data_IF_450642589318
#
_entry.id   IF_450642589318
#
_cell.length_a   1.000
_cell.length_b   1.000
_cell.length_c   1.000
_cell.angle_alpha   90.00
_cell.angle_beta   90.00
_cell.angle_gamma   90.00
#
_symmetry.space_group_name_H-M   'P 1'
#
loop_
_entity.id
_entity.type
_entity.pdbx_description
1 polymer ?
#
# COMPACT_ATOMS: atom_id res chain seq x y z
N UNK A 1 -19.22 -9.88 30.87
CA UNK A 1 -18.23 -10.42 30.49
C UNK A 1 -17.83 -11.13 28.62
N UNK A 2 -19.17 -11.34 28.13
CA UNK A 2 -19.63 -11.92 26.76
C UNK A 2 -19.77 -11.12 25.80
N UNK A 3 -20.51 -10.04 26.42
CA UNK A 3 -20.61 -8.88 25.46
C UNK A 3 -18.66 -8.11 25.31
N UNK A 4 -18.12 -7.93 26.41
CA UNK A 4 -16.94 -7.33 26.65
C UNK A 4 -16.01 -8.37 25.86
N UNK A 5 -16.08 -9.38 25.43
CA UNK A 5 -15.28 -10.59 24.76
C UNK A 5 -15.73 -10.58 23.58
N UNK A 6 -16.89 -10.14 22.82
CA UNK A 6 -17.56 -9.69 21.76
C UNK A 6 -17.01 -8.54 21.18
N UNK A 7 -16.78 -7.76 21.69
CA UNK A 7 -16.38 -5.89 21.75
C UNK A 7 -14.64 -6.17 21.13
N UNK A 8 -13.62 -6.70 22.28
CA UNK A 8 -12.68 -7.64 22.41
C UNK A 8 -12.01 -8.23 20.55
N UNK A 9 -12.96 -8.87 20.72
CA UNK A 9 -13.49 -10.26 19.31
C UNK A 9 -13.43 -9.13 17.88
N UNK A 10 -14.72 -8.14 18.04
CA UNK A 10 -14.54 -7.67 17.36
C UNK A 10 -13.84 -6.30 16.62
N UNK A 11 -13.20 -6.44 17.91
CA UNK A 11 -11.61 -5.07 17.39
C UNK A 11 -10.85 -5.63 17.20
N UNK A 12 -10.65 -6.87 17.23
CA UNK A 12 -9.34 -7.90 16.39
C UNK A 12 -9.71 -7.78 14.89
N UNK A 13 -10.73 -7.88 14.40
CA UNK A 13 -11.24 -7.96 13.04
C UNK A 13 -11.52 -6.34 12.44
N UNK A 14 -10.53 -6.15 12.21
CA UNK A 14 -11.03 -4.48 11.91
C UNK A 14 -11.81 -4.92 9.99
N UNK A 15 -13.18 -4.18 10.22
CA UNK A 15 -13.76 -4.27 8.78
C UNK A 15 -12.45 -4.03 7.10
N UNK A 16 -11.36 -3.93 7.68
CA UNK A 16 -10.37 -4.04 6.24
C UNK A 16 -10.13 -5.28 5.99
N UNK A 17 -9.69 -6.05 7.82
CA UNK A 17 -9.39 -7.60 7.51
C UNK A 17 -10.52 -8.44 6.88
N UNK A 18 -12.18 -8.15 6.92
CA UNK A 18 -13.12 -8.83 6.08
C UNK A 18 -13.07 -8.94 4.74
N UNK A 19 -13.10 -7.39 4.66
CA UNK A 19 -13.31 -6.90 3.15
C UNK A 19 -12.00 -7.36 2.31
N UNK A 20 -10.53 -7.21 2.93
CA UNK A 20 -9.66 -7.48 1.97
C UNK A 20 -9.13 -8.40 1.59
N UNK A 21 -9.07 -9.01 2.93
CA UNK A 21 -8.80 -10.90 3.21
C UNK A 21 -9.47 -11.56 3.44
N UNK A 22 -10.60 -11.90 3.98
CA UNK A 22 -11.53 -12.70 4.34
C UNK A 22 -12.63 -13.26 3.32
N UNK A 23 -12.79 -12.25 2.84
CA UNK A 23 -13.96 -12.12 1.73
C UNK A 23 -13.28 -12.84 0.22
N UNK A 24 -11.75 -12.20 -0.39
CA UNK A 24 -11.48 -13.16 -0.73
C UNK A 24 -10.87 -14.73 -0.87
N UNK A 25 -10.03 -14.70 0.82
CA UNK A 25 -9.97 -15.88 1.17
C UNK A 25 -10.99 -17.24 1.00
N UNK A 26 -12.73 -16.50 1.39
CA UNK A 26 -13.78 -17.45 0.87
C UNK A 26 -13.93 -17.53 -0.37
N UNK A 27 -13.61 -16.85 -1.25
CA UNK A 27 -13.86 -17.09 -2.55
C UNK A 27 -12.72 -18.07 -3.42
N UNK A 28 -11.55 -18.00 -2.38
CA UNK A 28 -10.49 -19.27 -2.71
C UNK A 28 -10.66 -20.14 -2.31
N UNK A 29 -11.40 -20.66 -1.52
CA UNK A 29 -12.39 -21.73 -0.91
C UNK A 29 -13.30 -22.58 -1.73
N UNK A 30 -13.93 -21.57 -2.15
CA UNK A 30 -15.52 -21.71 -2.88
C UNK A 30 -14.86 -22.13 -4.09
N UNK A 31 -14.00 -21.82 -4.99
CA UNK A 31 -13.50 -21.99 -6.24
C UNK A 31 -12.94 -23.24 -6.20
N UNK A 32 -12.37 -23.58 -5.00
CA UNK A 32 -11.11 -25.13 -4.76
C UNK A 32 -12.61 -26.36 -4.75
N UNK A 33 -13.79 -25.99 -4.22
CA UNK A 33 -14.91 -26.51 -4.02
C UNK A 33 -15.60 -26.60 -5.25
N UNK A 34 -15.94 -25.62 -5.95
CA UNK A 34 -16.06 -25.49 -8.13
C UNK A 34 -15.15 -26.42 -8.45
N UNK A 35 -14.34 -26.70 -7.98
CA UNK A 35 -13.20 -27.15 -8.98
C UNK A 35 -13.80 -28.73 -8.93
N UNK A 36 -13.43 -29.26 -7.58
CA UNK A 36 -13.77 -30.37 -7.02
C UNK A 36 -15.11 -31.02 -7.11
N UNK A 37 -16.14 -30.30 -7.23
CA UNK A 37 -17.49 -30.80 -7.57
C UNK A 37 -17.80 -30.99 -9.19
N UNK A 38 -16.93 -30.22 -10.32
CA UNK A 38 -17.25 -30.23 -11.46
C UNK A 38 -16.44 -31.83 -11.82
N UNK A 39 -15.04 -31.82 -11.49
CA UNK A 39 -14.84 -33.16 -11.26
C UNK A 39 -15.50 -34.49 -10.58
N UNK A 40 -15.69 -34.37 -9.94
CA UNK A 40 -16.43 -35.65 -9.31
C UNK A 40 -17.88 -35.83 -9.53
N UNK A 41 -18.67 -34.60 -9.74
CA UNK A 41 -20.11 -34.69 -9.87
C UNK A 41 -20.39 -33.82 -8.90
N UNK A 42 -21.27 -33.25 -9.08
CA UNK A 42 -22.04 -32.54 -8.09
C UNK A 42 -23.64 -33.47 -7.08
N UNK A 43 -23.42 -34.25 -7.99
CA UNK A 43 -24.43 -35.44 -6.97
C UNK A 43 -23.77 -36.34 -6.38
N UNK A 44 -22.44 -36.72 -6.28
CA UNK A 44 -21.42 -37.52 -5.45
C UNK A 44 -21.05 -36.41 -4.65
N UNK A 45 -20.90 -35.55 -4.89
CA UNK A 45 -20.45 -34.51 -3.63
C UNK A 45 -21.61 -34.18 -2.88
N UNK A 46 -22.94 -34.23 -3.31
CA UNK A 46 -24.06 -33.82 -1.90
C UNK A 46 -24.26 -35.22 -1.48
N UNK A 47 -23.99 -36.48 -2.29
CA UNK A 47 -24.03 -37.81 -1.35
C UNK A 47 -23.11 -37.98 -0.25
N UNK A 48 -21.83 -36.90 -0.49
CA UNK A 48 -21.42 -37.55 0.21
C UNK A 48 -21.52 -36.81 1.77
N UNK A 49 -21.76 -35.30 1.18
CA UNK A 49 -22.41 -34.60 2.60
C UNK A 49 -23.21 -34.88 3.30
N UNK A 50 -24.29 -35.75 2.75
CA UNK A 50 -25.64 -36.21 3.22
C UNK A 50 -25.24 -37.34 3.79
N UNK A 51 -24.38 -38.24 3.19
CA UNK A 51 -23.58 -39.61 4.00
C UNK A 51 -23.05 -38.91 5.76
N UNK A 52 -22.66 -37.93 5.68
CA UNK A 52 -21.67 -37.40 6.89
C UNK A 52 -22.88 -37.21 8.48
N UNK A 53 -22.65 -37.68 9.31
CA UNK A 53 -23.60 -37.61 10.56
C UNK A 53 -23.43 -35.81 10.94
N UNK A 54 -24.74 -35.88 11.18
CA UNK A 54 -24.36 -34.03 11.50
C UNK A 54 -23.75 -33.24 12.70
N UNK A 55 -22.43 -34.14 13.59
CA UNK A 55 -21.62 -33.78 13.99
C UNK A 55 -20.67 -33.60 12.73
N UNK A 56 -20.13 -34.44 12.07
CA UNK A 56 -19.05 -34.68 10.99
C UNK A 56 -19.37 -33.52 10.42
N UNK A 57 -20.94 -33.39 9.72
CA UNK A 57 -21.14 -31.98 9.23
C UNK A 57 -20.51 -30.80 9.99
N UNK A 58 -20.85 -30.50 11.22
CA UNK A 58 -20.48 -29.51 12.45
C UNK A 58 -18.92 -29.18 11.72
N UNK A 59 -18.11 -30.37 12.05
CA UNK A 59 -16.69 -30.40 12.47
C UNK A 59 -16.18 -29.69 11.06
N UNK A 60 -16.58 -30.58 9.58
CA UNK A 60 -16.22 -30.55 8.52
C UNK A 60 -16.37 -28.48 8.26
N UNK A 61 -17.64 -28.31 8.42
CA UNK A 61 -17.96 -26.34 8.59
C UNK A 61 -16.99 -25.60 9.27
N UNK A 62 -16.61 -26.53 10.40
CA UNK A 62 -15.75 -25.63 11.19
C UNK A 62 -14.51 -25.35 10.69
N UNK A 63 -14.24 -26.86 9.92
CA UNK A 63 -12.64 -26.88 9.42
C UNK A 63 -12.63 -26.03 8.27
N UNK A 64 -13.54 -25.69 7.44
CA UNK A 64 -13.91 -24.93 6.14
C UNK A 64 -13.38 -23.61 6.79
N UNK A 65 -14.26 -22.87 7.51
CA UNK A 65 -14.03 -21.64 8.09
C UNK A 65 -12.93 -20.97 8.82
N UNK A 66 -12.16 -22.40 9.51
CA UNK A 66 -10.71 -22.15 9.74
C UNK A 66 -9.99 -22.27 8.60
N UNK A 67 -10.03 -22.90 7.85
CA UNK A 67 -9.08 -22.96 6.13
C UNK A 67 -9.37 -21.31 5.70
N UNK A 68 -10.76 -21.08 5.61
CA UNK A 68 -11.20 -19.36 4.76
C UNK A 68 -10.11 -18.48 5.49
N UNK A 69 -9.73 -18.72 7.44
CA UNK A 69 -9.02 -17.84 8.44
C UNK A 69 -7.81 -18.00 8.30
N UNK A 70 -7.12 -19.09 8.25
CA UNK A 70 -5.63 -19.29 8.16
C UNK A 70 -5.48 -18.63 6.54
N UNK A 71 -6.30 -19.15 5.38
CA UNK A 71 -5.79 -17.91 4.34
C UNK A 71 -5.97 -16.75 4.30
N UNK A 72 -6.84 -16.14 4.88
CA UNK A 72 -6.93 -15.08 5.06
C UNK A 72 -5.91 -14.13 5.74
N UNK A 73 -5.46 -14.80 6.73
CA UNK A 73 -3.98 -14.43 7.64
C UNK A 73 -2.99 -14.41 6.30
N UNK A 74 -2.77 -15.84 5.90
CA UNK A 74 -1.60 -15.78 4.50
C UNK A 74 -1.66 -14.69 3.46
N UNK A 75 -3.03 -14.28 3.19
CA UNK A 75 -3.13 -12.70 2.33
C UNK A 75 -2.64 -11.65 3.34
N UNK A 76 -2.97 -11.49 4.44
CA UNK A 76 -2.70 -9.76 5.09
C UNK A 76 -1.66 -10.14 5.30
N UNK A 77 -0.63 -11.28 5.51
CA UNK A 77 0.81 -11.41 5.61
C UNK A 77 1.50 -11.46 4.29
N UNK A 78 1.11 -11.23 3.22
CA UNK A 78 1.60 -11.17 2.14
C UNK A 78 1.14 -9.25 1.44
N UNK A 79 0.20 -9.00 1.77
CA UNK A 79 -0.07 -7.78 1.63
C UNK A 79 0.71 -6.90 0.30
N UNK A 80 1.61 -6.45 1.55
CA UNK A 80 2.81 -5.38 0.69
C UNK A 80 3.47 -6.21 -0.48
N UNK A 81 3.57 -7.52 -0.64
CA UNK A 81 4.19 -8.75 -1.82
C UNK A 81 2.92 -8.23 -2.68
N UNK A 82 2.10 -8.69 -2.62
CA UNK A 82 1.13 -8.50 -3.88
C UNK A 82 0.67 -6.98 -4.10
N UNK A 83 0.43 -6.18 -3.30
CA UNK A 83 0.33 -5.05 -3.98
C UNK A 83 1.59 -4.23 -4.87
N UNK A 84 2.73 -4.42 -3.98
CA UNK A 84 4.19 -4.31 -5.00
C UNK A 84 4.33 -5.07 -6.19
N UNK A 85 3.98 -6.19 -6.48
CA UNK A 85 3.78 -6.70 -7.80
C UNK A 85 2.76 -6.19 -8.93
N UNK A 86 1.59 -5.55 -8.09
CA UNK A 86 0.76 -5.12 -8.92
C UNK A 86 1.23 -3.20 -9.43
N UNK A 87 2.14 -2.84 -8.68
CA UNK A 87 2.69 -1.85 -8.24
C UNK A 87 3.85 -1.86 -9.89
N UNK A 88 4.37 -3.34 -10.17
CA UNK A 88 5.44 -3.03 -11.20
C UNK A 88 6.76 -3.56 -10.57
N UNK A 89 6.50 -3.57 -9.66
CA UNK A 89 7.96 -3.72 -8.54
C UNK A 89 8.45 -5.32 -9.26
N UNK A 90 8.99 -5.61 -10.39
CA UNK A 90 8.91 -6.94 -10.70
C UNK A 90 10.25 -7.66 -10.31
N UNK A 91 10.24 -8.67 -9.64
CA UNK A 91 11.72 -9.26 -9.93
C UNK A 91 12.67 -9.24 -10.72
N UNK A 92 13.87 -9.51 -10.89
CA UNK A 92 15.31 -9.22 -11.63
C UNK A 92 14.88 -10.09 -13.41
N UNK A 93 14.80 -10.90 -13.08
CA UNK A 93 14.16 -12.44 -13.95
C UNK A 93 12.79 -11.76 -14.73
N UNK A 94 12.42 -11.01 -14.43
CA UNK A 94 11.07 -10.36 -15.08
C UNK A 94 11.67 -8.76 -15.75
N UNK A 95 12.91 -8.43 -15.73
CA UNK A 95 13.25 -7.16 -15.96
C UNK A 95 12.90 -6.57 -17.85
N UNK A 96 12.77 -7.62 -18.56
CA UNK A 96 12.47 -7.55 -19.63
C UNK A 96 11.47 -7.31 -20.28
N UNK A 97 10.43 -8.28 -19.07
CA UNK A 97 8.72 -7.86 -19.77
C UNK A 97 8.54 -6.22 -18.87
N UNK A 98 9.20 -6.14 -17.78
CA UNK A 98 9.04 -4.82 -17.05
C UNK A 98 9.29 -3.70 -17.89
N UNK A 99 10.00 -3.40 -18.63
CA UNK A 99 10.96 -2.75 -19.53
C UNK A 99 9.62 -2.03 -20.87
N UNK A 100 9.46 -3.37 -21.08
CA UNK A 100 8.47 -3.67 -22.52
C UNK A 100 6.88 -3.16 -21.99
N UNK A 101 6.10 -3.20 -20.99
CA UNK A 101 5.39 -2.95 -19.69
C UNK A 101 5.43 -1.56 -19.45
N UNK A 102 6.40 -0.78 -19.15
CA UNK A 102 7.25 0.68 -19.19
C UNK A 102 6.80 1.35 -20.03
N UNK A 103 7.13 0.84 -21.96
CA UNK A 103 7.02 1.20 -22.77
C UNK A 103 6.00 1.18 -23.43
N UNK A 104 4.79 0.38 -23.39
CA UNK A 104 3.47 0.68 -23.27
C UNK A 104 2.85 1.45 -22.72
N UNK A 105 3.34 1.74 -21.17
CA UNK A 105 2.65 2.39 -20.40
C UNK A 105 3.24 4.40 -20.62
N UNK A 106 4.50 4.48 -21.13
CA UNK A 106 4.67 5.47 -21.66
C UNK A 106 4.03 6.07 -22.93
N UNK A 107 3.84 4.78 -24.17
CA UNK A 107 2.80 5.25 -24.85
C UNK A 107 1.20 5.86 -24.43
N UNK A 108 1.48 4.61 -23.70
CA UNK A 108 -0.29 4.86 -23.31
C UNK A 108 -0.51 6.47 -22.27
N UNK A 109 0.56 6.81 -21.55
CA UNK A 109 0.62 8.08 -21.11
C UNK A 109 0.98 9.26 -22.10
N UNK A 110 1.67 9.02 -23.00
CA UNK A 110 1.78 9.74 -24.80
C UNK A 110 0.13 10.36 -24.80
N UNK A 111 -0.67 8.77 -25.17
CA UNK A 111 -1.88 9.35 -25.57
C UNK A 111 -3.06 10.10 -24.72
N UNK A 112 -2.95 9.83 -23.48
CA UNK A 112 -3.85 10.30 -21.98
C UNK A 112 -3.73 11.97 -22.10
N UNK A 113 -2.12 12.19 -22.29
CA UNK A 113 -1.65 13.97 -22.34
C UNK A 113 -2.17 15.05 -23.41
N UNK A 114 -2.07 13.80 -24.93
CA UNK A 114 -2.84 14.33 -25.46
C UNK A 114 -4.38 14.73 -25.66
N UNK A 115 -5.34 13.79 -25.08
CA UNK A 115 -6.86 13.53 -24.73
C UNK A 115 -7.11 14.88 -23.79
N UNK A 116 -6.33 15.13 -22.80
CA UNK A 116 -6.32 15.81 -21.48
C UNK A 116 -5.45 16.89 -21.54
N UNK A 117 -5.28 17.73 -22.89
CA UNK A 117 -4.96 19.20 -22.72
C UNK A 117 -3.62 19.24 -22.27
N UNK A 118 -2.76 18.04 -22.06
CA UNK A 118 -1.19 18.26 -21.68
C UNK A 118 -0.96 18.07 -20.40
N UNK A 119 -2.13 17.32 -19.77
CA UNK A 119 -2.08 16.60 -18.22
C UNK A 119 -1.79 15.63 -18.00
N UNK A 120 -0.71 15.29 -18.16
CA UNK A 120 -0.30 13.91 -17.46
C UNK A 120 -1.31 12.79 -16.61
N UNK A 121 -1.41 14.20 -15.47
CA UNK A 121 -2.03 14.66 -14.02
C UNK A 121 -3.87 14.23 -14.06
N UNK A 122 -4.58 12.98 -13.15
CA UNK A 122 -3.77 12.14 -12.09
C UNK A 122 -3.34 10.74 -12.64
N UNK A 123 -3.52 10.44 -13.81
CA UNK A 123 -3.59 9.31 -13.94
C UNK A 123 -2.03 9.03 -14.14
N UNK A 124 -1.33 9.20 -14.39
CA UNK A 124 0.32 8.81 -14.96
C UNK A 124 1.46 10.37 -14.08
N UNK A 125 2.20 9.19 -13.46
CA UNK A 125 4.04 10.64 -13.21
C UNK A 125 4.09 11.71 -13.83
N UNK A 126 4.58 12.61 -13.83
CA UNK A 126 4.92 13.52 -14.48
C UNK A 126 6.26 13.46 -15.55
N UNK A 127 7.24 12.54 -14.63
CA UNK A 127 8.30 12.53 -15.33
C UNK A 127 8.44 11.00 -15.86
N UNK A 128 8.62 10.65 -17.18
CA UNK A 128 8.39 9.61 -17.96
C UNK A 128 9.63 8.49 -17.21
N UNK A 129 10.67 8.94 -16.27
CA UNK A 129 11.51 7.89 -15.56
C UNK A 129 10.94 7.37 -15.10
N UNK A 130 10.02 7.61 -14.01
CA UNK A 130 8.98 7.09 -13.12
C UNK A 130 7.68 6.53 -13.42
N UNK A 131 7.70 6.62 -14.56
CA UNK A 131 6.21 5.55 -15.22
C UNK A 131 6.50 3.99 -14.53
N UNK A 132 5.48 3.20 -14.19
CA UNK A 132 5.59 2.09 -13.46
C UNK A 132 5.24 1.11 -15.03
N UNK A 133 5.31 -0.23 -15.13
CA UNK A 133 4.89 -1.10 -15.99
C UNK A 133 3.01 -1.47 -15.61
N UNK A 134 2.87 -0.78 -15.15
CA UNK A 134 0.91 -1.26 -14.69
C UNK A 134 0.65 0.36 -14.53
N UNK A 135 -0.53 -0.12 -15.00
CA UNK A 135 -1.59 1.21 -14.65
C UNK A 135 -2.12 1.92 -13.22
N UNK A 136 -2.14 0.92 -12.25
CA UNK A 136 -2.35 1.01 -10.93
C UNK A 136 -1.11 1.21 -10.17
N UNK A 137 -0.16 1.20 -10.84
CA UNK A 137 1.23 1.64 -9.89
C UNK A 137 1.63 3.19 -10.45
N UNK A 138 1.39 3.24 -11.83
CA UNK A 138 1.46 4.56 -12.34
C UNK A 138 0.95 5.45 -11.33
N UNK A 139 -0.70 5.32 -11.09
CA UNK A 139 -1.68 6.02 -10.43
C UNK A 139 -1.45 6.38 -9.05
N UNK A 140 -0.65 5.65 -8.54
CA UNK A 140 0.17 5.24 -7.15
C UNK A 140 1.05 6.16 -7.18
N UNK A 141 1.71 6.51 -7.86
CA UNK A 141 3.28 6.63 -8.40
C UNK A 141 2.83 8.17 -8.11
N UNK A 142 1.73 8.58 -9.24
CA UNK A 142 1.33 10.15 -9.32
C UNK A 142 0.56 10.85 -8.43
N UNK A 143 0.32 10.06 -7.22
CA UNK A 143 -0.17 10.57 -5.91
C UNK A 143 0.87 10.91 -4.98
N UNK A 144 2.20 9.91 -5.22
CA UNK A 144 3.28 10.30 -4.22
C UNK A 144 4.23 11.38 -5.00
N UNK A 145 4.31 11.69 -5.81
CA UNK A 145 5.03 12.52 -6.46
C UNK A 145 4.26 13.98 -6.33
N UNK A 146 2.84 13.99 -6.47
CA UNK A 146 2.13 15.35 -6.00
C UNK A 146 2.41 16.32 -4.78
N UNK A 147 3.11 15.52 -3.46
CA UNK A 147 3.39 16.69 -2.75
C UNK A 147 4.73 17.16 -3.32
N UNK A 148 5.66 16.14 -3.60
CA UNK A 148 7.08 16.64 -4.18
C UNK A 148 6.78 17.93 -4.88
N UNK A 149 6.19 17.43 -5.96
CA UNK A 149 5.81 18.81 -7.47
C UNK A 149 5.78 20.12 -6.57
N UNK A 150 4.19 20.02 -5.90
CA UNK A 150 3.68 21.33 -5.46
C UNK A 150 4.72 22.06 -3.68
N UNK A 151 4.96 20.80 -3.29
CA UNK A 151 5.36 21.42 -1.72
C UNK A 151 7.18 21.07 -1.63
N UNK A 152 7.62 20.55 -2.57
CA UNK A 152 8.89 20.24 -1.98
C UNK A 152 8.86 18.87 -1.05
N UNK A 153 8.35 18.32 -0.99
CA UNK A 153 7.90 17.05 0.18
C UNK A 153 7.86 15.89 -0.28
N UNK A 154 8.81 15.12 0.31
CA UNK A 154 8.69 13.22 -0.29
C UNK A 154 7.70 12.61 0.52
N UNK A 155 6.87 12.45 -0.20
CA UNK A 155 5.65 11.37 0.29
C UNK A 155 5.99 10.45 0.68
N UNK A 156 6.86 9.08 0.32
CA UNK A 156 6.69 8.00 0.96
C UNK A 156 7.96 8.39 2.21
N UNK A 157 8.43 9.41 2.59
CA UNK A 157 9.53 9.67 3.73
C UNK A 157 8.25 10.50 4.48
N UNK A 158 7.48 11.13 4.46
CA UNK A 158 6.56 11.86 5.13
C UNK A 158 5.48 11.15 5.55
N UNK A 159 5.06 10.39 4.82
CA UNK A 159 3.57 9.45 5.09
C UNK A 159 3.79 8.79 6.37
N UNK A 160 4.68 8.06 6.94
CA UNK A 160 4.20 7.67 8.47
C UNK A 160 3.96 8.86 9.38
N UNK A 161 4.25 10.33 9.08
CA UNK A 161 4.44 11.02 10.19
C UNK A 161 3.39 12.33 10.18
N UNK A 162 3.29 11.59 8.73
CA UNK A 162 1.26 12.77 8.44
C UNK A 162 0.79 11.83 8.66
N UNK A 163 0.26 10.83 8.83
CA UNK A 163 -0.56 9.45 8.90
C UNK A 163 -0.81 9.78 11.02
N UNK A 164 0.42 10.50 11.44
CA UNK A 164 0.56 10.19 13.18
C UNK A 164 -0.28 11.22 13.21
N UNK A 165 -0.21 12.56 12.47
CA UNK A 165 -0.37 13.94 12.58
C UNK A 165 -2.15 13.94 12.30
N UNK A 166 -2.55 13.14 11.37
CA UNK A 166 -3.54 13.28 10.66
C UNK A 166 -4.98 13.39 11.76
N UNK A 167 -6.52 13.86 11.62
CA UNK A 167 -7.38 13.17 12.14
C UNK A 167 -7.50 11.85 12.23
N UNK A 168 -8.27 11.25 13.16
CA UNK A 168 -8.49 10.23 13.24
C UNK A 168 -9.83 9.83 12.59
N UNK A 169 -10.68 10.78 11.44
CA UNK A 169 -11.62 10.69 10.61
C UNK A 169 -10.71 10.75 9.40
N UNK A 170 -9.87 11.64 8.96
CA UNK A 170 -8.87 11.41 7.55
C UNK A 170 -7.87 9.86 7.80
N UNK A 171 -7.48 9.55 8.66
CA UNK A 171 -7.01 8.00 8.91
C UNK A 171 -7.93 7.36 8.23
N UNK A 172 -9.02 6.77 8.87
CA UNK A 172 -9.92 5.90 8.51
C UNK A 172 -10.91 6.30 7.04
N UNK A 173 -10.58 7.58 6.42
CA UNK A 173 -10.95 7.78 5.21
C UNK A 173 -9.67 7.45 3.99
N UNK A 174 -8.75 7.55 4.93
CA UNK A 174 -7.63 6.91 3.73
C UNK A 174 -7.70 5.52 3.76
N UNK A 175 -7.80 4.40 4.72
CA UNK A 175 -7.96 3.14 4.90
C UNK A 175 -9.13 2.81 4.48
N UNK A 176 -10.12 3.34 4.67
CA UNK A 176 -11.17 3.12 3.64
C UNK A 176 -11.19 3.04 2.14
N UNK A 177 -10.40 4.05 1.20
CA UNK A 177 -10.24 4.05 0.21
C UNK A 177 -9.13 3.40 -0.32
N UNK A 178 -8.15 2.56 0.39
CA UNK A 178 -7.21 1.88 -0.04
C UNK A 178 -7.68 0.36 0.44
N UNK A 179 -8.88 -0.37 1.29
CA UNK A 179 -9.28 -1.44 1.56
C UNK A 179 -9.89 -2.61 -0.07
N UNK A 180 -10.47 -1.35 -0.85
CA UNK A 180 -11.15 -2.14 -1.70
C UNK A 180 -10.10 -2.50 -2.79
N UNK A 181 -9.39 -0.85 -2.60
CA UNK A 181 -7.70 -1.83 -3.74
C UNK A 181 -6.77 -2.92 -3.60
N UNK A 182 -7.03 -3.18 -2.26
CA UNK A 182 -5.99 -4.73 -1.60
C UNK A 182 -7.29 -6.16 -1.68
N UNK A 183 -8.29 -5.71 -1.48
CA UNK A 183 -9.07 -6.60 -2.02
C UNK A 183 -9.52 -6.93 -3.48
N UNK A 184 -9.32 -5.97 -4.40
CA UNK A 184 -9.50 -6.56 -6.02
C UNK A 184 -8.13 -7.17 -5.99
N UNK A 185 -7.46 -6.83 -5.68
CA UNK A 185 -5.73 -7.23 -5.87
C UNK A 185 -6.11 -8.63 -5.63
N UNK A 186 -6.33 -9.15 -4.26
CA UNK A 186 -6.18 -10.61 -3.86
C UNK A 186 -7.21 -10.89 -4.77
N UNK A 187 -8.44 -10.66 -4.63
CA UNK A 187 -9.53 -11.48 -5.82
C UNK A 187 -8.86 -11.68 -7.09
N UNK A 188 -7.98 -10.77 -7.78
CA UNK A 188 -6.85 -10.76 -8.66
C UNK A 188 -6.14 -11.94 -8.71
N UNK A 189 -5.38 -12.10 -7.40
CA UNK A 189 -4.87 -12.99 -7.62
C UNK A 189 -5.20 -14.35 -7.55
N UNK A 190 -5.59 -14.48 -6.68
CA UNK A 190 -6.89 -15.85 -6.39
C UNK A 190 -7.76 -16.12 -7.55
N UNK A 191 -8.03 -14.89 -9.04
CA UNK A 191 -8.78 -15.71 -9.99
C UNK A 191 -7.51 -16.46 -11.20
N UNK A 192 -6.38 -15.56 -11.19
CA UNK A 192 -5.42 -16.00 -12.03
C UNK A 192 -4.73 -17.26 -11.89
N UNK A 193 -4.46 -17.41 -10.22
CA UNK A 193 -3.95 -18.18 -9.94
C UNK A 193 -5.29 -20.06 -9.44
N UNK A 194 -6.57 -19.47 -9.63
CA UNK A 194 -7.11 -20.47 -9.94
C UNK A 194 -7.30 -20.69 -11.57
N UNK A 195 -7.24 -20.05 -12.40
CA UNK A 195 -7.53 -20.43 -13.50
C UNK A 195 -5.89 -21.20 -13.76
N UNK A 196 -4.86 -20.18 -13.89
CA UNK A 196 -3.89 -21.55 -13.55
C UNK A 196 -3.44 -22.77 -13.31
N UNK A 197 -4.17 -22.81 -11.64
CA UNK A 197 -4.04 -24.37 -11.31
C UNK A 197 -5.02 -25.21 -11.21
N UNK A 198 -6.41 -24.26 -11.39
CA UNK A 198 -7.71 -24.96 -11.37
C UNK A 198 -7.71 -25.54 -12.81
N UNK A 199 -7.37 -24.60 -13.92
CA UNK A 199 -7.30 -24.90 -15.77
C UNK A 199 -6.52 -26.60 -15.32
N UNK A 200 -4.88 -25.93 -15.02
CA UNK A 200 -3.93 -27.29 -15.30
C UNK A 200 -4.52 -28.80 -14.67
N UNK A 201 -5.19 -28.41 -13.24
CA UNK A 201 -5.80 -29.85 -12.76
C UNK A 201 -6.70 -30.08 -13.47
N UNK A 202 -7.75 -29.42 -14.44
CA UNK A 202 -8.99 -30.03 -14.90
C UNK A 202 -8.90 -30.38 -16.28
N UNK A 203 -7.40 -29.62 -17.01
CA UNK A 203 -6.40 -30.55 -17.90
C UNK A 203 -6.17 -31.39 -17.98
N UNK A 204 -5.57 -31.94 -16.97
CA UNK A 204 -4.87 -33.67 -16.87
C UNK A 204 -5.75 -34.68 -16.24
N UNK A 205 -7.27 -34.19 -15.69
CA UNK A 205 -8.13 -35.35 -15.10
C UNK A 205 -9.46 -35.28 -15.23
N UNK A 206 -9.64 -34.15 -16.55
CA UNK A 206 -11.05 -33.86 -17.08
C UNK A 206 -11.29 -34.33 -18.39
N UNK A 207 -11.77 -35.44 -18.80
CA UNK A 207 -11.79 -35.50 -20.57
C UNK A 207 -12.61 -34.19 -21.26
N UNK A 208 -13.46 -33.40 -20.76
CA UNK A 208 -14.18 -32.75 -20.93
C UNK A 208 -13.40 -30.93 -21.52
N UNK A 209 -12.47 -31.48 -22.51
CA UNK A 209 -12.03 -29.79 -22.80
C UNK A 209 -12.61 -28.09 -22.68
N UNK A 210 -14.23 -28.74 -22.85
CA UNK A 210 -14.78 -27.53 -22.50
C UNK A 210 -14.67 -26.54 -20.89
N UNK A 211 -14.69 -28.01 -19.97
CA UNK A 211 -14.49 -27.69 -18.71
C UNK A 211 -13.17 -26.76 -18.12
N UNK A 212 -12.48 -27.33 -18.88
CA UNK A 212 -10.99 -26.81 -19.00
C UNK A 212 -10.45 -25.11 -19.57
N UNK A 213 -11.60 -25.00 -20.76
CA UNK A 213 -11.96 -23.70 -21.48
C UNK A 213 -12.22 -22.93 -20.64
N UNK A 214 -13.45 -23.13 -20.00
CA UNK A 214 -14.20 -22.16 -19.12
C UNK A 214 -13.58 -21.88 -17.84
N UNK A 215 -12.70 -22.71 -16.99
CA UNK A 215 -12.46 -22.55 -15.97
C UNK A 215 -11.27 -21.74 -16.36
N UNK A 216 -10.28 -22.14 -17.18
CA UNK A 216 -9.04 -20.96 -17.65
C UNK A 216 -9.57 -19.86 -18.18
N UNK A 217 -10.28 -19.50 -19.01
CA UNK A 217 -10.56 -18.20 -19.82
C UNK A 217 -11.15 -17.36 -18.80
N UNK A 218 -12.43 -18.28 -17.92
CA UNK A 218 -13.42 -17.34 -16.98
C UNK A 218 -12.84 -16.99 -16.19
N UNK A 219 -11.69 -17.85 -15.41
CA UNK A 219 -10.71 -16.89 -14.31
C UNK A 219 -9.96 -15.79 -15.10
N UNK A 220 -9.09 -16.06 -16.02
CA UNK A 220 -8.40 -15.04 -16.45
C UNK A 220 -9.19 -13.74 -16.75
N UNK A 221 -10.65 -14.34 -17.26
CA UNK A 221 -11.45 -12.83 -17.40
C UNK A 221 -11.78 -12.25 -16.25
N UNK A 222 -12.40 -12.88 -14.79
CA UNK A 222 -12.25 -12.27 -14.10
C UNK A 222 -11.31 -11.73 -12.95
N UNK A 223 -10.20 -12.13 -13.28
CA UNK A 223 -8.93 -11.75 -13.12
C UNK A 223 -8.77 -10.32 -13.84
N UNK A 224 -8.91 -10.45 -14.95
CA UNK A 224 -9.07 -8.70 -15.61
C UNK A 224 -9.80 -7.49 -15.33
N UNK A 225 -11.09 -8.47 -15.08
CA UNK A 225 -12.23 -7.15 -14.52
C UNK A 225 -11.32 -6.60 -13.43
N UNK A 226 -11.24 -7.87 -12.29
CA UNK A 226 -10.82 -7.59 -11.02
C UNK A 226 -9.49 -6.41 -10.94
N UNK A 227 -8.86 -6.18 -11.77
CA UNK A 227 -7.45 -5.64 -12.00
C UNK A 227 -8.14 -4.19 -12.32
N UNK A 228 -8.67 -4.22 -13.60
CA UNK A 228 -9.55 -3.08 -13.76
C UNK A 228 -10.68 -2.36 -12.98
N UNK A 229 -10.61 -3.25 -11.75
CA UNK A 229 -12.00 -1.91 -10.56
C UNK A 229 -10.79 -1.56 -9.82
N UNK A 230 -9.22 -2.69 -9.49
CA UNK A 230 -8.40 -2.25 -8.58
C UNK A 230 -7.95 -1.24 -9.26
N UNK A 231 -7.94 -0.71 -10.33
CA UNK A 231 -6.96 0.91 -11.23
C UNK A 231 -8.05 1.72 -10.80
N UNK A 232 -8.70 1.67 -10.86
CA UNK A 232 -10.03 2.45 -10.68
C UNK A 232 -10.20 2.80 -9.06
N UNK A 233 -10.43 1.89 -8.21
CA UNK A 233 -10.38 1.96 -6.54
C UNK A 233 -8.48 2.48 -6.38
N UNK A 234 -7.41 2.72 -6.86
CA UNK A 234 -6.25 2.93 -7.01
C UNK A 234 -6.43 4.67 -7.19
N UNK A 235 -7.22 5.00 -8.16
CA UNK A 235 -7.65 6.65 -8.71
C UNK A 235 -8.43 7.32 -7.71
N UNK A 236 -8.65 7.02 -6.38
CA UNK A 236 -9.68 7.05 -5.47
C UNK A 236 -8.80 7.11 -4.38
N UNK A 237 -8.37 6.03 -3.94
CA UNK A 237 -7.44 5.82 -2.99
C UNK A 237 -6.15 7.38 -3.61
N UNK A 238 -5.81 7.33 -4.35
CA UNK A 238 -4.74 8.31 -4.69
C UNK A 238 -5.01 10.00 -4.90
N UNK A 239 -6.56 10.16 -4.85
CA UNK A 239 -6.79 11.75 -4.90
C UNK A 239 -7.12 11.55 -3.23
N UNK A 240 -7.48 10.70 -2.27
CA UNK A 240 -7.64 10.89 -0.98
C UNK A 240 -6.54 11.05 0.03
N UNK A 241 -5.39 10.63 -0.82
CA UNK A 241 -3.89 10.59 -0.52
C UNK A 241 -3.36 12.06 -1.12
N UNK A 242 -4.00 12.63 -2.02
CA UNK A 242 -3.71 13.93 -2.37
C UNK A 242 -4.04 15.27 -1.46
N UNK A 243 -5.72 15.15 -0.81
CA UNK A 243 -6.33 15.65 0.10
C UNK A 243 -5.81 15.68 1.47
N UNK A 244 -5.06 14.25 1.53
CA UNK A 244 -4.35 13.97 3.32
C UNK A 244 -3.00 15.16 3.38
N UNK A 245 -2.32 15.42 2.22
CA UNK A 245 -1.14 16.24 1.98
C UNK A 245 -1.81 17.49 1.95
N UNK A 246 -2.78 17.96 1.08
CA UNK A 246 -3.16 19.07 0.82
C UNK A 246 -3.99 20.16 2.12
N UNK A 247 -4.57 19.10 2.77
CA UNK A 247 -5.20 19.86 4.11
C UNK A 247 -4.49 19.48 5.72
N UNK A 248 -3.25 18.32 5.64
CA UNK A 248 -3.11 18.28 6.70
C UNK A 248 -1.03 18.65 7.21
N UNK A 249 -0.55 18.74 5.20
CA UNK A 249 1.06 18.85 5.84
C UNK A 249 1.43 20.33 6.94
N UNK A 250 0.58 21.24 6.95
CA UNK A 250 0.80 22.26 8.06
C UNK A 250 0.50 21.74 9.31
N UNK A 251 -0.41 20.64 10.15
CA UNK A 251 -0.38 20.08 11.29
C UNK A 251 0.39 19.75 11.32
N UNK A 252 1.26 18.55 10.09
CA UNK A 252 2.77 18.03 10.22
C UNK A 252 3.93 19.34 10.90
N UNK A 253 3.91 20.36 10.72
CA UNK A 253 4.86 21.25 11.05
C UNK A 253 4.55 21.87 11.87
N UNK A 254 3.45 22.02 12.58
CA UNK A 254 2.51 22.69 13.56
C UNK A 254 3.10 21.53 15.02
N UNK A 255 2.99 20.16 14.10
CA UNK A 255 3.10 18.98 15.66
C UNK A 255 4.96 18.61 15.36
N UNK A 256 5.60 18.96 14.57
CA UNK A 256 7.10 18.88 14.89
C UNK A 256 7.80 20.11 15.56
N UNK A 257 6.84 21.22 15.95
CA UNK A 257 7.31 22.56 16.58
C UNK A 257 8.20 23.38 15.75
N UNK A 258 7.42 23.59 14.38
CA UNK A 258 8.42 24.10 13.32
C UNK A 258 7.49 25.67 13.02
N UNK A 259 8.28 26.39 12.75
CA UNK A 259 7.35 27.32 11.82
C UNK A 259 6.50 27.56 11.03
N UNK A 260 5.63 28.09 10.97
CA UNK A 260 4.24 28.44 9.85
C UNK A 260 5.49 28.86 8.60
N UNK A 261 5.41 28.44 7.50
CA UNK A 261 5.81 29.27 6.50
C UNK A 261 5.06 30.41 5.93
N UNK A 262 5.59 31.65 5.73
CA UNK A 262 4.23 32.57 4.95
C UNK A 262 3.87 32.62 3.72
N UNK A 263 4.84 31.85 2.62
CA UNK A 263 4.49 31.62 1.36
C UNK A 263 4.81 30.26 0.93
N UNK A 264 4.38 29.58 -0.36
CA UNK A 264 4.59 28.48 -0.86
C UNK A 264 6.25 28.01 -0.81
N UNK A 265 6.77 28.97 -1.50
CA UNK A 265 8.38 28.81 -1.71
C UNK A 265 9.15 28.44 -0.19
N UNK A 266 8.77 29.24 0.57
CA UNK A 266 9.16 29.00 2.41
C UNK A 266 9.08 27.86 2.41
N UNK A 267 7.79 27.12 2.41
CA UNK A 267 7.21 26.27 2.76
C UNK A 267 7.78 24.78 1.79
N UNK A 268 8.42 25.50 0.53
CA UNK A 268 8.83 24.07 0.14
C UNK A 268 10.52 24.04 0.71
N UNK A 269 10.94 25.08 0.45
CA UNK A 269 12.35 25.53 1.39
C UNK A 269 12.41 24.54 2.26
N UNK A 270 11.49 24.90 3.25
CA UNK A 270 11.29 24.19 5.12
C UNK A 270 11.43 22.43 4.66
N UNK A 271 10.33 22.11 3.87
CA UNK A 271 10.38 20.78 3.52
C UNK A 271 11.37 20.03 2.82
N UNK A 272 12.05 20.62 1.82
CA UNK A 272 13.14 20.01 1.27
C UNK A 272 14.45 20.30 2.71
N UNK A 273 14.55 21.07 3.45
CA UNK A 273 15.66 20.67 4.64
C UNK A 273 14.96 19.83 5.88
N UNK A 274 14.22 20.01 6.05
CA UNK A 274 13.42 18.69 7.02
C UNK A 274 14.03 17.25 6.25
N UNK A 275 13.79 17.14 5.04
CA UNK A 275 13.52 16.20 4.35
C UNK A 275 15.25 15.56 4.46
N UNK A 276 16.41 16.77 4.10
CA UNK A 276 17.84 16.23 4.38
C UNK A 276 18.00 15.37 5.59
N UNK A 277 17.69 16.36 6.51
CA UNK A 277 18.15 16.22 7.77
C UNK A 277 17.14 14.91 8.41
N UNK A 278 15.86 14.48 7.85
CA UNK A 278 15.60 13.21 8.29
C UNK A 278 15.85 12.12 7.34
N UNK A 279 15.90 12.22 5.94
CA UNK A 279 16.50 11.02 5.05
C UNK A 279 17.88 10.59 5.60
N UNK A 280 19.09 11.50 5.38
CA UNK A 280 20.60 11.69 5.13
C UNK A 280 21.34 11.79 6.68
N UNK A 281 20.84 12.60 7.86
CA UNK A 281 21.07 12.39 8.97
C UNK A 281 22.28 13.52 9.30
N UNK A 282 21.66 14.31 7.71
CA UNK A 282 23.04 15.41 8.01
C UNK A 282 22.00 16.80 7.93
N UNK A 283 23.24 17.05 9.27
CA UNK A 283 22.49 18.89 9.48
C UNK A 283 22.92 19.26 8.11
N UNK A 284 21.90 20.25 7.64
CA UNK A 284 22.49 21.04 6.15
C UNK A 284 23.43 22.51 6.88
N UNK A 285 24.09 22.18 8.16
CA UNK A 285 24.94 23.17 8.78
C UNK A 285 26.23 22.91 8.02
N UNK A 286 26.91 21.48 8.30
CA UNK A 286 27.75 21.35 7.85
C UNK A 286 28.70 21.67 6.28
N UNK A 287 27.96 22.03 5.73
CA UNK A 287 27.69 22.43 4.10
C UNK A 287 27.49 23.76 4.46
N UNK A 288 28.10 24.82 4.33
CA UNK A 288 27.55 26.05 4.31
C UNK A 288 27.32 26.72 3.20
N UNK A 289 26.06 26.04 2.78
CA UNK A 289 26.13 26.38 1.25
C UNK A 289 24.63 26.43 1.21
N UNK A 290 23.83 26.35 2.51
CA UNK A 290 22.08 26.42 2.59
C UNK A 290 21.63 27.65 3.10
N UNK A 291 20.87 28.61 2.11
CA UNK A 291 20.56 29.85 2.54
C UNK A 291 19.47 29.96 3.78
N UNK A 292 18.88 28.70 4.21
CA UNK A 292 17.73 28.58 5.22
C UNK A 292 18.87 28.60 6.73
N UNK A 293 19.93 27.99 6.75
CA UNK A 293 20.45 28.24 7.94
C UNK A 293 21.68 29.29 8.71
N UNK A 294 21.35 30.17 7.43
CA UNK A 294 22.11 31.36 8.61
C UNK A 294 21.44 31.87 9.48
N UNK A 295 20.44 31.27 9.83
CA UNK A 295 18.80 31.53 11.18
C UNK A 295 18.85 30.33 11.76
N UNK A 296 18.97 30.38 13.38
CA UNK A 296 19.31 29.27 13.89
C UNK A 296 17.48 29.23 13.79
N UNK A 297 17.15 27.76 13.81
CA UNK A 297 15.55 27.04 13.97
C UNK A 297 15.66 27.85 14.94
N UNK A 298 14.16 28.30 15.38
CA UNK A 298 13.00 29.15 16.24
C UNK A 298 12.08 27.78 16.80
N UNK A 299 12.17 26.87 17.38
CA UNK A 299 10.84 26.47 18.29
C UNK A 299 9.62 27.65 18.41
N UNK A 300 8.60 27.27 17.91
CA UNK A 300 7.65 28.22 18.05
C UNK A 300 6.97 28.08 19.45
N UNK A 301 7.56 28.65 20.35
CA UNK A 301 7.46 28.07 21.53
C UNK A 301 5.80 29.14 21.96
N UNK A 302 4.84 28.66 20.42
CA UNK A 302 3.37 29.02 21.03
C UNK A 302 2.43 28.04 22.53
N UNK A 303 3.06 28.09 23.51
CA UNK A 303 2.23 27.73 24.48
C UNK A 303 2.20 28.91 25.48
N UNK A 304 0.76 29.36 25.05
CA UNK A 304 0.50 30.49 26.16
C UNK A 304 0.37 29.90 27.49
N UNK A 305 1.12 28.89 27.91
CA UNK A 305 1.01 28.39 29.45
C UNK A 305 2.25 29.27 29.71
N UNK A 306 2.38 30.10 31.19
CA UNK A 306 3.20 31.10 31.65
C UNK A 306 4.35 29.56 31.97
N UNK A 307 5.40 29.78 31.71
CA UNK A 307 6.71 28.94 32.17
C UNK A 307 7.09 28.42 32.93
N UNK A 308 6.50 26.87 33.55
CA UNK A 308 7.06 26.79 34.98
C UNK A 308 8.44 27.61 35.38
N UNK A 309 8.06 27.68 36.72
CA UNK A 309 9.50 28.86 37.37
C UNK A 309 10.22 27.59 37.43
N UNK A 310 10.61 26.47 36.74
CA UNK A 310 11.64 25.60 37.53
C UNK A 310 12.78 25.40 36.46
N UNK A 311 13.59 25.42 36.67
CA UNK A 311 15.11 25.03 35.67
C UNK A 311 15.04 24.24 34.71
N UNK A 312 15.34 25.07 33.41
CA UNK A 312 15.71 24.72 31.96
C UNK A 312 16.59 23.32 32.19
N UNK A 313 16.22 22.12 31.67
CA UNK A 313 16.99 21.38 31.92
C UNK A 313 18.00 21.08 30.44
N UNK A 314 19.12 21.95 30.69
CA UNK A 314 19.69 21.34 29.79
C UNK A 314 20.28 19.86 29.70
N UNK A 315 20.02 19.53 28.64
CA UNK A 315 20.80 17.95 28.40
C UNK A 315 22.02 18.14 28.10
N UNK A 316 22.94 18.19 28.72
CA UNK A 316 24.26 17.90 28.06
C UNK A 316 24.29 16.31 28.03
N UNK A 317 24.30 16.28 26.36
CA UNK A 317 25.00 15.72 25.54
C UNK A 317 26.31 15.18 26.75
N UNK A 318 26.92 14.30 27.43
CA UNK A 318 28.12 14.10 27.78
C UNK A 318 28.71 13.39 26.56
N UNK A 319 29.54 13.69 25.76
CA UNK A 319 30.63 13.15 24.71
C UNK A 319 31.38 12.60 25.84
N UNK A 320 31.44 11.48 26.14
CA UNK A 320 32.81 10.53 26.01
C UNK A 320 34.06 10.84 25.40
N UNK A 321 34.80 11.88 25.83
CA UNK A 321 36.27 12.40 25.31
C UNK A 321 37.12 10.72 26.16
N UNK A 322 37.32 9.87 25.56
CA UNK A 322 38.04 8.72 26.25
C UNK A 322 38.30 7.90 25.42
N UNK A 323 39.64 8.27 24.07
CA UNK A 323 40.23 6.63 24.04
C UNK A 323 39.80 6.15 22.13
N UNK A 324 41.29 6.36 21.54
CA UNK A 324 41.44 5.91 20.60
C UNK A 324 40.66 6.23 18.97
N UNK A 325 41.43 7.01 18.58
CA UNK A 325 41.49 6.91 17.27
C UNK A 325 41.79 5.50 16.38
N UNK A 326 40.55 4.83 15.66
CA UNK A 326 41.26 3.90 14.30
C UNK A 326 40.71 4.68 13.47
N UNK A 327 41.48 5.26 12.43
CA UNK A 327 41.18 6.17 11.10
C UNK A 327 41.06 4.82 10.34
N UNK A 328 40.11 5.49 9.36
CA UNK A 328 39.03 4.36 8.27
C UNK A 328 39.69 4.54 7.12
N UNK A 329 40.77 4.09 6.16
CA UNK A 329 41.14 4.53 4.82
C UNK A 329 39.85 4.30 4.29
N UNK A 330 39.76 4.94 3.27
CA UNK A 330 39.08 4.85 2.01
C UNK A 330 39.59 4.31 0.80
N UNK A 331 39.30 2.96 0.35
CA UNK A 331 39.48 2.81 -0.67
C UNK A 331 39.80 3.58 -1.95
N UNK A 332 40.55 3.91 -2.74
CA UNK A 332 40.40 4.47 -4.13
C UNK A 332 40.14 3.16 -5.37
N UNK A 333 39.59 3.51 -5.54
CA UNK A 333 39.31 2.96 -7.26
C UNK A 333 37.92 3.08 -7.78
#
# INVERSE_FOLDING_TARGET
MINTFLTRLGSIFDARFWVAFWAPAFVAVMLSGVVWSVQSGFAEVAGWWDGLRATQQVMTGLALLLLVTVVAYVLEAMDIWVVRQYEGYWPWWLAWFQRKAEDVQRAAKARYVAQHHNEAWPAFPKDDHQVRATGLGNRIRAAEEYPAILYRLDAVLWWPRLASAMPAEMRTRVDAAFTPVVALLNLCTIFWLWALVGGAWLYRFDPRAWVFAAVFFGGLLAAWIAYRAAVVAAANYASVVRVAFDCHRRDLLTKLAMPLPDNFQAEGELWNALTQLHAYASWPWEDNQSPYFDKPFHFNNHSTATPPKDPIYTVRILTASGGARRGWRRPHA
#
